data_IF_378512776554
#
_entry.id   IF_378512776554
#
_cell.length_a   1.000
_cell.length_b   1.000
_cell.length_c   1.000
_cell.angle_alpha   90.00
_cell.angle_beta   90.00
_cell.angle_gamma   90.00
#
_symmetry.space_group_name_H-M   'P 1'
#
loop_
_entity.id
_entity.type
_entity.pdbx_description
1 polymer ?
#
# COMPACT_ATOMS: atom_id res chain seq x y z
N UNK A 1 0.64 17.82 -17.83
CA UNK A 1 0.88 16.87 -18.21
C UNK A 1 -0.41 16.29 -18.55
N UNK A 2 -0.32 15.52 -19.91
CA UNK A 2 -1.91 15.15 -20.12
C UNK A 2 -2.34 13.62 -19.56
N UNK A 3 -3.75 13.26 -19.55
CA UNK A 3 -3.82 12.04 -18.71
C UNK A 3 -3.23 11.24 -19.47
N UNK A 4 -2.90 11.08 -20.65
CA UNK A 4 -2.41 10.07 -21.70
C UNK A 4 -0.78 9.81 -20.71
N UNK A 5 -0.38 11.14 -21.01
CA UNK A 5 1.55 10.69 -20.18
C UNK A 5 1.11 10.54 -19.14
N UNK A 6 0.62 10.58 -18.28
CA UNK A 6 0.80 10.74 -16.38
C UNK A 6 0.58 8.97 -16.34
N UNK A 7 -0.54 8.48 -17.36
CA UNK A 7 -0.84 7.22 -17.52
C UNK A 7 0.28 6.22 -17.87
N UNK A 8 1.17 6.37 -18.93
CA UNK A 8 2.22 5.57 -18.55
C UNK A 8 3.41 5.62 -17.96
N UNK A 9 3.19 6.41 -16.82
CA UNK A 9 4.12 6.66 -15.93
C UNK A 9 3.70 5.50 -14.56
N UNK A 10 2.77 5.05 -14.89
CA UNK A 10 1.86 4.26 -13.69
C UNK A 10 2.94 3.11 -13.14
N UNK A 11 3.02 3.17 -11.56
CA UNK A 11 3.95 2.43 -10.96
C UNK A 11 5.34 3.36 -11.27
N UNK A 12 5.59 3.86 -11.42
CA UNK A 12 7.43 4.23 -11.49
C UNK A 12 7.25 5.48 -10.52
N UNK A 13 8.43 5.67 -9.80
CA UNK A 13 8.82 6.89 -8.74
C UNK A 13 8.92 8.38 -9.60
N UNK A 14 8.09 8.78 -8.62
CA UNK A 14 8.30 10.69 -8.77
C UNK A 14 9.50 11.20 -7.82
N UNK A 15 9.95 11.78 -8.59
CA UNK A 15 10.95 13.04 -7.89
C UNK A 15 10.20 14.50 -7.52
N UNK A 16 10.96 15.04 -6.92
CA UNK A 16 10.35 16.18 -6.41
C UNK A 16 10.56 17.08 -7.22
N UNK A 17 11.36 17.20 -8.53
CA UNK A 17 11.24 18.18 -9.51
C UNK A 17 10.44 17.96 -10.78
N UNK A 18 8.92 17.34 -9.78
CA UNK A 18 7.39 16.87 -10.82
C UNK A 18 6.50 18.10 -9.85
N UNK A 19 7.23 18.65 -8.87
CA UNK A 19 6.43 19.60 -7.82
C UNK A 19 6.84 21.20 -8.73
N UNK A 20 6.16 21.81 -9.79
CA UNK A 20 5.94 23.20 -9.82
C UNK A 20 5.89 23.78 -9.24
N UNK A 21 5.13 24.45 -8.20
CA UNK A 21 4.42 24.96 -7.45
C UNK A 21 5.15 24.96 -6.31
N UNK A 22 4.86 25.99 -5.79
CA UNK A 22 5.30 26.17 -4.27
C UNK A 22 5.06 25.04 -3.12
N UNK A 23 5.61 24.02 -2.81
CA UNK A 23 5.48 23.06 -1.89
C UNK A 23 4.17 23.91 -0.60
N UNK A 24 2.94 22.96 -0.72
CA UNK A 24 1.98 23.46 0.69
C UNK A 24 2.72 23.09 1.51
N UNK A 25 2.67 23.96 2.40
CA UNK A 25 3.06 24.13 4.04
C UNK A 25 2.57 24.66 4.98
N UNK A 26 1.27 24.88 4.69
CA UNK A 26 -0.13 25.78 5.21
C UNK A 26 -1.02 25.37 4.86
N UNK A 27 -2.13 25.85 5.57
CA UNK A 27 -4.31 25.23 5.52
C UNK A 27 -4.19 25.73 3.87
N UNK A 28 -4.67 25.05 3.52
CA UNK A 28 -4.90 25.33 2.01
C UNK A 28 -6.15 24.32 1.10
N UNK A 29 -6.71 24.95 0.01
CA UNK A 29 -7.77 24.45 -0.51
C UNK A 29 -7.51 24.21 -1.68
N UNK A 30 -6.90 23.27 -2.53
CA UNK A 30 -6.75 22.81 -4.17
C UNK A 30 -7.97 22.89 -4.88
N UNK A 31 -8.13 22.94 -6.00
CA UNK A 31 -9.17 22.71 -7.41
C UNK A 31 -8.78 22.70 -8.65
N UNK A 32 -9.39 21.84 -9.45
CA UNK A 32 -8.79 21.99 -10.61
C UNK A 32 -9.95 21.52 -11.37
N UNK A 33 -9.83 21.77 -13.11
CA UNK A 33 -10.78 21.65 -13.98
C UNK A 33 -11.07 20.42 -14.21
N UNK A 34 -11.80 19.64 -14.15
CA UNK A 34 -12.06 18.27 -15.01
C UNK A 34 -11.91 18.84 -16.21
N UNK A 35 -12.43 17.39 -17.39
CA UNK A 35 -12.16 17.02 -18.55
C UNK A 35 -13.59 17.95 -19.32
N UNK A 36 -14.23 17.97 -18.60
CA UNK A 36 -15.71 18.65 -18.80
C UNK A 36 -15.91 20.22 -18.58
N UNK A 37 -14.79 20.56 -17.81
CA UNK A 37 -14.36 22.01 -17.57
C UNK A 37 -15.13 22.37 -16.35
N UNK A 38 -15.17 21.82 -15.47
CA UNK A 38 -16.05 21.97 -14.57
C UNK A 38 -15.17 21.62 -13.16
N UNK A 39 -14.63 22.71 -11.99
CA UNK A 39 -14.46 22.57 -11.13
C UNK A 39 -14.46 21.70 -9.80
N UNK A 40 -13.52 20.91 -9.81
CA UNK A 40 -13.34 19.95 -8.46
C UNK A 40 -12.34 20.45 -7.83
N UNK A 41 -12.91 20.07 -6.33
CA UNK A 41 -11.43 20.04 -5.36
C UNK A 41 -10.76 18.90 -5.46
N UNK A 42 -9.50 19.00 -5.41
CA UNK A 42 -8.41 18.34 -5.42
C UNK A 42 -8.32 17.61 -4.18
N UNK A 43 -7.70 19.02 -3.27
CA UNK A 43 -7.36 18.79 -1.46
C UNK A 43 -7.73 19.99 -1.02
N UNK A 44 -8.34 19.34 0.36
CA UNK A 44 -7.97 19.77 1.69
C UNK A 44 -6.59 19.57 2.69
N UNK A 45 -6.10 20.80 2.78
CA UNK A 45 -4.63 20.33 3.53
C UNK A 45 -5.04 21.64 4.67
N UNK A 46 -4.67 20.74 6.22
CA UNK A 46 -4.74 21.61 7.20
C UNK A 46 -3.50 21.40 8.47
N UNK A 47 -2.96 21.99 8.65
CA UNK A 47 -1.54 22.31 9.72
C UNK A 47 -2.65 22.33 11.01
N UNK A 48 -1.71 21.17 11.99
CA UNK A 48 -2.12 20.61 13.55
C UNK A 48 -3.58 20.47 13.51
N UNK A 49 -4.41 19.99 12.77
CA UNK A 49 -5.45 19.85 13.32
C UNK A 49 -5.86 18.75 14.63
N UNK A 50 -4.79 17.61 14.27
CA UNK A 50 -5.38 16.39 15.65
C UNK A 50 -3.86 16.69 16.53
N UNK A 51 -4.69 16.50 18.26
CA UNK A 51 -4.13 16.54 19.02
C UNK A 51 -2.53 15.96 19.29
N UNK A 52 -1.80 16.21 19.90
CA UNK A 52 -0.54 15.36 20.62
C UNK A 52 -1.12 14.03 21.04
N UNK A 53 -1.53 14.36 22.10
CA UNK A 53 -2.69 13.25 22.89
C UNK A 53 -2.82 12.20 21.87
N UNK A 54 -3.85 11.99 20.80
CA UNK A 54 -4.65 11.42 19.38
C UNK A 54 -3.31 10.82 18.60
N UNK A 55 -2.26 11.74 18.35
CA UNK A 55 -1.04 11.06 17.69
C UNK A 55 -0.62 10.09 18.69
N UNK A 56 -0.39 10.24 19.68
CA UNK A 56 0.36 9.15 20.95
C UNK A 56 -0.68 8.05 20.99
N UNK A 57 -2.08 7.91 20.80
CA UNK A 57 -2.69 6.48 20.78
C UNK A 57 -2.63 6.08 19.70
N UNK A 58 -2.71 6.64 18.28
CA UNK A 58 -2.28 6.38 17.38
C UNK A 58 -0.92 5.63 17.29
N UNK A 59 -0.04 6.04 17.79
CA UNK A 59 1.46 5.44 17.40
C UNK A 59 1.19 4.15 18.40
N UNK A 60 0.59 4.35 19.69
CA UNK A 60 1.07 3.46 20.42
C UNK A 60 -0.33 1.91 19.77
N UNK A 61 -1.14 1.92 19.55
CA UNK A 61 -1.97 1.12 18.79
C UNK A 61 -1.62 0.46 17.42
N UNK A 62 -1.01 1.73 16.93
CA UNK A 62 -0.37 1.28 15.27
C UNK A 62 0.71 1.07 14.72
N UNK A 63 1.92 1.13 15.49
CA UNK A 63 2.99 1.21 15.45
C UNK A 63 3.87 0.01 14.57
N UNK A 64 3.48 -1.04 15.65
CA UNK A 64 3.69 -2.46 15.00
C UNK A 64 2.44 -3.25 13.80
N UNK A 65 2.11 -2.33 13.37
CA UNK A 65 1.28 -2.93 12.42
C UNK A 65 1.52 -2.77 10.56
N UNK A 66 2.57 -1.82 10.53
CA UNK A 66 3.13 -1.75 9.47
C UNK A 66 4.25 -2.75 8.85
N UNK A 67 4.28 -4.29 8.75
CA UNK A 67 5.02 -5.08 8.50
C UNK A 67 4.90 -4.98 6.30
N UNK A 68 5.96 -6.06 6.34
CA UNK A 68 6.22 -6.59 4.87
C UNK A 68 4.96 -6.91 3.73
N UNK A 69 4.49 -6.47 2.93
CA UNK A 69 2.82 -6.76 2.54
C UNK A 69 2.97 -7.06 1.20
N UNK A 70 1.87 -7.97 0.68
CA UNK A 70 1.73 -7.99 -0.84
C UNK A 70 0.26 -7.31 -1.35
N UNK A 71 0.56 -7.40 -2.22
CA UNK A 71 -0.88 -6.85 -3.06
C UNK A 71 -0.70 -5.49 -3.22
N UNK A 72 0.15 -4.53 -2.79
CA UNK A 72 -0.24 -3.23 -2.92
C UNK A 72 -0.42 -2.24 -4.84
N UNK A 73 -0.08 -3.49 -5.69
CA UNK A 73 -0.47 -3.51 -6.92
C UNK A 73 0.86 -2.21 -7.38
N UNK A 74 0.24 -1.16 -8.37
CA UNK A 74 0.96 -0.48 -8.63
C UNK A 74 1.88 0.91 -7.23
N UNK A 75 1.26 0.70 -6.26
CA UNK A 75 1.42 1.85 -5.55
C UNK A 75 2.59 0.99 -4.95
N UNK A 76 3.18 0.10 -4.84
CA UNK A 76 4.06 -0.39 -4.44
C UNK A 76 5.40 -0.28 -5.32
N UNK A 77 5.61 0.15 -6.72
CA UNK A 77 6.30 0.24 -7.61
C UNK A 77 7.18 -0.58 -7.69
N UNK A 78 8.42 -0.28 -8.66
CA UNK A 78 9.29 -1.24 -9.54
C UNK A 78 10.06 -1.92 -8.30
N UNK A 79 10.67 -3.55 -8.93
CA UNK A 79 11.28 -4.15 -7.61
C UNK A 79 12.75 -3.61 -7.88
N UNK A 80 13.45 -3.15 -6.57
CA UNK A 80 14.55 -2.98 -6.25
C UNK A 80 15.91 -4.50 -6.65
N UNK A 81 16.54 -5.11 -7.33
CA UNK A 81 17.20 -5.93 -7.29
C UNK A 81 18.44 -5.67 -6.97
N UNK A 82 18.72 -4.58 -6.17
CA UNK A 82 19.77 -4.35 -5.56
C UNK A 82 19.50 -4.63 -4.04
N UNK A 83 18.08 -4.57 -3.60
CA UNK A 83 18.22 -4.71 -2.34
C UNK A 83 18.16 -5.73 -1.35
N UNK A 84 18.29 -5.69 -0.33
CA UNK A 84 18.91 -6.99 0.82
C UNK A 84 18.14 -8.47 0.32
N UNK A 85 16.54 -8.03 0.08
CA UNK A 85 15.70 -9.02 0.03
C UNK A 85 15.58 -9.73 -1.36
N UNK A 86 15.82 -9.16 -2.18
CA UNK A 86 15.97 -9.30 -4.24
C UNK A 86 17.12 -9.68 -4.48
N UNK A 87 18.54 -9.54 -3.45
CA UNK A 87 19.55 -10.18 -3.32
C UNK A 87 19.82 -11.23 -3.20
N UNK A 88 19.13 -12.25 -2.68
CA UNK A 88 18.82 -13.38 -1.65
C UNK A 88 18.06 -14.09 -2.46
N UNK A 89 17.42 -13.58 -3.61
CA UNK A 89 16.41 -14.59 -4.77
C UNK A 89 17.11 -14.34 -5.82
N UNK A 90 17.16 -15.20 -6.90
CA UNK A 90 17.44 -15.40 -8.11
C UNK A 90 16.31 -14.77 -8.65
N UNK A 91 16.39 -13.38 -9.07
CA UNK A 91 15.76 -12.71 -10.17
C UNK A 91 15.63 -13.05 -11.82
N UNK A 92 15.16 -13.65 -12.15
CA UNK A 92 14.82 -14.07 -13.76
C UNK A 92 14.03 -13.74 -14.93
N UNK A 93 14.91 -12.87 -15.93
CA UNK A 93 14.35 -12.08 -16.67
C UNK A 93 13.70 -12.93 -17.87
N UNK A 94 13.04 -13.20 -18.54
CA UNK A 94 12.15 -14.43 -19.60
C UNK A 94 11.82 -13.89 -20.75
N UNK A 95 11.75 -13.66 -22.02
CA UNK A 95 11.23 -13.48 -23.24
C UNK A 95 10.36 -13.34 -22.93
N UNK A 96 9.25 -13.89 -22.04
CA UNK A 96 7.64 -13.89 -21.76
C UNK A 96 7.54 -13.01 -21.10
N UNK A 97 8.24 -12.77 -19.91
CA UNK A 97 7.90 -12.20 -19.03
C UNK A 97 9.12 -10.82 -18.14
N UNK A 98 8.57 -9.94 -17.92
CA UNK A 98 9.55 -8.85 -17.91
C UNK A 98 10.62 -9.14 -16.75
N UNK A 99 9.79 -9.28 -15.55
CA UNK A 99 10.52 -9.94 -14.03
C UNK A 99 9.80 -11.41 -13.42
N UNK A 100 10.76 -12.15 -12.80
CA UNK A 100 10.27 -13.20 -11.95
C UNK A 100 11.42 -13.75 -10.95
N UNK A 101 11.16 -14.59 -10.21
CA UNK A 101 12.19 -15.45 -8.89
C UNK A 101 12.10 -16.62 -8.98
N UNK A 102 12.50 -17.31 -8.87
CA UNK A 102 12.13 -18.96 -8.42
C UNK A 102 11.97 -18.93 -6.88
N UNK A 103 10.61 -19.70 -6.88
CA UNK A 103 9.97 -20.19 -5.85
C UNK A 103 10.95 -21.64 -4.70
N UNK A 104 10.82 -21.66 -4.08
CA UNK A 104 11.01 -22.94 -3.36
C UNK A 104 11.73 -23.72 -4.06
N UNK A 105 10.24 -24.48 -4.73
CA UNK A 105 10.65 -25.31 -5.72
C UNK A 105 11.49 -25.15 -7.14
N UNK A 106 11.38 -24.15 -7.54
CA UNK A 106 12.05 -23.53 -8.95
C UNK A 106 13.49 -23.41 -8.71
N UNK A 107 13.97 -23.30 -6.93
CA UNK A 107 15.29 -23.23 -6.83
C UNK A 107 15.65 -25.29 -6.50
N UNK A 108 14.96 -25.82 -6.10
CA UNK A 108 15.35 -26.97 -6.57
C UNK A 108 15.59 -27.83 -7.75
N UNK A 109 14.64 -27.11 -8.54
CA UNK A 109 14.46 -27.46 -10.37
C UNK A 109 16.02 -26.93 -11.10
N UNK A 110 16.34 -25.63 -10.42
CA UNK A 110 17.15 -24.91 -10.82
C UNK A 110 18.56 -26.14 -10.83
N UNK A 111 18.90 -26.39 -9.84
CA UNK A 111 20.16 -26.97 -9.32
C UNK A 111 20.18 -28.26 -9.90
N UNK A 112 19.08 -28.73 -9.85
CA UNK A 112 19.10 -30.36 -10.81
C UNK A 112 19.00 -30.21 -12.07
N UNK A 113 18.59 -29.28 -12.96
CA UNK A 113 18.59 -28.88 -14.54
C UNK A 113 20.06 -28.13 -14.71
N UNK A 114 20.49 -27.59 -13.58
CA UNK A 114 21.89 -26.75 -13.89
C UNK A 114 22.90 -27.76 -14.51
N UNK A 115 23.39 -29.04 -13.95
CA UNK A 115 24.03 -30.27 -13.82
C UNK A 115 23.72 -30.88 -14.97
N UNK A 116 22.75 -30.77 -15.97
CA UNK A 116 22.17 -31.33 -16.80
C UNK A 116 23.04 -30.70 -18.27
N UNK A 117 23.46 -31.37 -19.62
CA UNK A 117 24.11 -31.03 -20.29
C UNK A 117 23.39 -29.85 -21.75
N UNK A 118 23.62 -28.99 -22.49
CA UNK A 118 22.55 -28.42 -23.12
C UNK A 118 21.97 -29.08 -23.94
N UNK A 119 22.25 -30.29 -24.72
CA UNK A 119 21.74 -31.00 -25.47
C UNK A 119 20.32 -31.90 -24.61
N UNK A 120 21.00 -32.22 -23.35
CA UNK A 120 19.63 -32.88 -22.94
C UNK A 120 18.39 -31.62 -22.62
N UNK A 121 18.97 -30.59 -21.91
CA UNK A 121 17.77 -29.55 -21.55
C UNK A 121 16.75 -29.01 -22.88
N UNK A 122 18.39 -29.25 -24.04
CA UNK A 122 17.10 -29.20 -25.49
C UNK A 122 16.32 -30.27 -25.70
N UNK A 123 16.83 -31.18 -25.72
CA UNK A 123 15.70 -32.10 -25.68
C UNK A 123 15.10 -32.88 -25.05
N UNK A 124 14.54 -31.94 -23.68
CA UNK A 124 14.05 -31.58 -22.58
C UNK A 124 12.86 -30.81 -22.76
N UNK A 125 13.04 -29.70 -23.16
CA UNK A 125 12.25 -28.72 -23.65
C UNK A 125 11.59 -29.15 -24.67
N UNK A 126 12.09 -29.67 -25.97
CA UNK A 126 11.39 -30.24 -27.05
C UNK A 126 10.01 -31.18 -26.78
N UNK A 127 10.66 -31.81 -25.90
CA UNK A 127 9.74 -33.38 -25.50
C UNK A 127 8.92 -32.29 -24.91
N UNK A 128 8.65 -31.72 -23.69
CA UNK A 128 7.86 -30.76 -23.47
C UNK A 128 7.12 -29.79 -24.00
N UNK A 129 6.98 -29.41 -25.48
CA UNK A 129 6.80 -28.46 -26.42
C UNK A 129 6.72 -27.28 -26.06
N UNK A 130 8.43 -26.93 -25.32
CA UNK A 130 8.65 -25.65 -25.35
C UNK A 130 9.20 -24.72 -25.87
N UNK A 131 9.71 -25.44 -26.85
CA UNK A 131 10.61 -24.66 -28.34
C UNK A 131 9.97 -25.29 -29.61
N UNK A 132 10.27 -24.54 -30.58
CA UNK A 132 10.49 -24.92 -31.75
C UNK A 132 12.00 -25.21 -32.28
N UNK A 133 11.95 -26.57 -33.04
CA UNK A 133 13.04 -27.13 -33.77
C UNK A 133 14.62 -25.70 -33.78
N UNK A 134 14.27 -24.48 -34.21
CA UNK A 134 15.35 -23.81 -34.09
C UNK A 134 15.50 -22.44 -33.55
N UNK A 135 15.56 -22.54 -32.34
CA UNK A 135 16.28 -21.92 -31.24
C UNK A 135 18.04 -21.79 -30.55
N UNK A 136 17.97 -20.35 -30.69
CA UNK A 136 19.64 -19.91 -29.97
C UNK A 136 19.25 -20.01 -28.29
N UNK A 137 18.94 -20.32 -27.99
CA UNK A 137 18.37 -20.16 -26.67
C UNK A 137 19.34 -20.72 -25.54
N UNK A 138 20.15 -20.10 -25.03
CA UNK A 138 21.08 -20.62 -23.74
C UNK A 138 20.94 -21.38 -22.88
N UNK A 139 21.48 -22.40 -22.39
CA UNK A 139 21.16 -23.11 -21.11
C UNK A 139 20.37 -22.53 -20.09
N UNK A 140 20.33 -21.36 -19.87
CA UNK A 140 19.72 -20.89 -18.97
C UNK A 140 18.29 -20.10 -19.03
N UNK A 141 18.15 -20.00 -20.36
CA UNK A 141 16.66 -19.77 -21.25
C UNK A 141 16.43 -21.45 -20.93
N UNK A 142 16.88 -22.41 -21.03
CA UNK A 142 16.34 -23.56 -21.55
C UNK A 142 15.70 -23.83 -20.35
N UNK A 143 16.71 -23.46 -18.96
CA UNK A 143 16.19 -24.44 -17.59
C UNK A 143 14.94 -23.22 -17.21
N UNK A 144 14.94 -22.39 -17.56
CA UNK A 144 13.98 -21.46 -17.61
C UNK A 144 12.37 -21.60 -17.66
N UNK A 145 12.71 -21.68 -19.14
CA UNK A 145 11.22 -22.67 -20.06
C UNK A 145 10.73 -23.80 -18.81
N UNK A 146 11.95 -24.58 -18.85
CA UNK A 146 10.92 -25.89 -18.43
C UNK A 146 10.79 -25.64 -16.60
N UNK A 147 11.35 -24.72 -15.72
CA UNK A 147 11.09 -24.44 -14.54
C UNK A 147 9.86 -23.67 -14.71
N UNK A 148 9.65 -22.44 -15.33
CA UNK A 148 8.82 -21.94 -15.73
C UNK A 148 7.11 -22.62 -16.23
N UNK A 149 7.02 -24.08 -16.87
CA UNK A 149 5.96 -24.71 -16.76
C UNK A 149 5.36 -25.52 -15.86
N UNK A 150 6.65 -25.70 -15.27
CA UNK A 150 6.29 -26.88 -14.02
C UNK A 150 6.40 -25.82 -12.65
N UNK A 151 5.77 -24.64 -12.78
CA UNK A 151 5.10 -23.73 -11.98
C UNK A 151 6.02 -23.54 -10.71
N UNK A 152 7.55 -23.14 -10.87
CA UNK A 152 8.75 -23.05 -10.25
C UNK A 152 9.24 -22.04 -10.10
N UNK A 153 8.34 -20.92 -10.87
CA UNK A 153 8.82 -19.44 -11.07
C UNK A 153 7.45 -18.31 -10.41
N UNK A 154 7.76 -17.64 -9.62
CA UNK A 154 6.07 -16.93 -9.00
C UNK A 154 6.51 -15.28 -10.26
N UNK A 155 5.78 -15.20 -10.71
CA UNK A 155 5.84 -13.93 -11.65
C UNK A 155 5.51 -12.16 -10.46
N UNK A 156 6.12 -11.80 -10.85
CA UNK A 156 6.31 -10.25 -9.51
C UNK A 156 6.44 -8.84 -10.57
N UNK A 157 5.70 -8.48 -10.94
CA UNK A 157 5.63 -7.19 -11.83
C UNK A 157 6.19 -5.59 -10.63
N UNK A 158 5.67 -5.98 -9.44
CA UNK A 158 6.07 -4.77 -8.06
C UNK A 158 6.92 -5.55 -7.09
N UNK A 159 7.10 -4.78 -6.33
CA UNK A 159 7.98 -4.67 -5.02
C UNK A 159 6.70 -5.39 -4.18
N UNK A 160 6.75 -6.14 -3.53
CA UNK A 160 5.92 -7.03 -2.11
C UNK A 160 6.25 -7.37 -0.90
N UNK A 161 7.70 -5.98 -0.31
CA UNK A 161 8.68 -5.56 0.23
C UNK A 161 7.97 -4.66 0.94
N UNK A 162 6.87 -3.89 0.73
CA UNK A 162 6.67 -2.67 1.44
C UNK A 162 5.77 -2.44 2.68
N UNK A 163 6.31 -1.89 3.70
CA UNK A 163 5.15 -2.33 4.79
C UNK A 163 4.52 -1.27 4.71
N UNK A 164 3.10 -1.95 4.63
CA UNK A 164 1.78 -1.76 4.56
C UNK A 164 0.89 -2.51 4.86
N UNK A 165 -0.51 -1.97 5.34
CA UNK A 165 -0.84 -3.37 6.01
C UNK A 165 -2.66 -2.35 6.57
N UNK A 166 -3.35 -3.05 6.28
CA UNK A 166 -4.84 -2.39 6.62
C UNK A 166 -5.43 -2.81 8.18
N UNK A 167 -6.28 -1.67 8.51
CA UNK A 167 -7.46 -2.42 9.37
C UNK A 167 -8.85 -1.90 8.92
N UNK A 168 -9.64 -2.49 9.96
CA UNK A 168 -10.82 -2.27 8.98
C UNK A 168 -11.17 -3.59 8.67
N UNK A 169 -12.05 -3.26 7.84
CA UNK A 169 -12.95 -4.21 6.97
C UNK A 169 -12.35 -4.23 5.50
N UNK A 170 -12.66 -5.41 4.66
CA UNK A 170 -12.45 -5.95 3.53
C UNK A 170 -13.73 -6.88 2.60
N UNK A 171 -13.89 -6.41 1.94
CA UNK A 171 -15.30 -6.87 0.61
C UNK A 171 -14.36 -8.50 0.59
N UNK A 172 -15.05 -9.03 -0.40
CA UNK A 172 -14.98 -10.30 -0.83
C UNK A 172 -13.74 -10.15 -1.53
N UNK A 173 -12.97 -10.98 -1.89
CA UNK A 173 -11.06 -11.42 -2.57
C UNK A 173 -11.32 -12.73 -3.46
N UNK A 174 -11.59 -12.53 -4.86
CA UNK A 174 -11.23 -13.73 -5.89
C UNK A 174 -9.81 -14.27 -6.31
N UNK A 175 -8.96 -13.57 -5.14
CA UNK A 175 -7.52 -13.39 -5.76
C UNK A 175 -6.77 -14.53 -4.93
N UNK A 176 -6.98 -15.23 -3.73
CA UNK A 176 -6.39 -15.52 -3.19
C UNK A 176 -7.09 -16.89 -2.24
N UNK A 177 -8.14 -17.51 -2.27
CA UNK A 177 -8.91 -18.19 -2.53
C UNK A 177 -10.31 -17.38 -1.70
N UNK A 178 -11.90 -17.45 -2.35
CA UNK A 178 -12.84 -17.29 -2.22
C UNK A 178 -12.98 -16.66 -0.78
N UNK A 179 -12.15 -15.96 -0.21
CA UNK A 179 -12.23 -15.32 0.92
C UNK A 179 -13.61 -13.99 1.56
N UNK A 180 -14.68 -14.37 1.91
CA UNK A 180 -16.17 -13.03 2.05
C UNK A 180 -15.48 -12.03 2.80
N UNK A 181 -16.65 -11.44 2.75
CA UNK A 181 -16.26 -10.25 3.14
C UNK A 181 -15.80 -10.25 4.62
N UNK A 182 -15.20 -9.59 5.34
CA UNK A 182 -14.37 -9.80 6.94
C UNK A 182 -13.34 -8.15 7.35
N UNK A 183 -13.29 -8.65 8.53
CA UNK A 183 -12.10 -7.96 9.24
C UNK A 183 -10.94 -8.42 8.83
N UNK A 184 -9.79 -7.09 8.47
CA UNK A 184 -8.75 -7.60 8.43
C UNK A 184 -7.98 -8.54 9.07
N UNK A 185 -6.68 -8.91 8.64
CA UNK A 185 -6.09 -9.99 9.58
C UNK A 185 -5.45 -9.15 11.03
N UNK A 186 -4.86 -7.95 11.19
CA UNK A 186 -4.45 -7.04 12.27
C UNK A 186 -5.76 -7.06 13.45
N UNK A 187 -6.76 -6.15 12.74
CA UNK A 187 -8.36 -5.86 13.44
C UNK A 187 -8.92 -6.85 13.99
N UNK A 188 -8.51 -8.47 13.56
CA UNK A 188 -9.08 -9.67 13.84
C UNK A 188 -8.29 -10.37 15.05
N UNK A 189 -6.83 -10.03 15.26
CA UNK A 189 -5.37 -10.66 15.51
C UNK A 189 -5.07 -9.72 17.07
N UNK A 190 -5.31 -8.04 16.47
CA UNK A 190 -4.79 -7.37 17.46
C UNK A 190 -5.95 -6.60 17.83
N UNK A 191 -7.43 -6.76 18.45
CA UNK A 191 -8.66 -6.07 18.47
C UNK A 191 -8.41 -5.09 19.55
N UNK A 192 -7.95 -5.64 20.42
CA UNK A 192 -7.93 -4.26 21.97
C UNK A 192 -6.63 -3.23 21.50
N UNK A 193 -5.70 -3.54 20.25
CA UNK A 193 -4.82 -2.51 19.78
C UNK A 193 -5.76 -1.30 18.97
N UNK A 194 -6.86 -2.50 18.41
CA UNK A 194 -7.26 -1.49 17.13
C UNK A 194 -8.63 -0.43 18.10
N UNK A 195 -9.37 -1.27 19.02
CA UNK A 195 -10.18 -0.53 19.83
C UNK A 195 -9.05 1.16 20.52
N UNK A 196 -8.29 0.60 21.42
CA UNK A 196 -7.48 1.88 21.70
C UNK A 196 -7.18 2.31 20.71
N UNK A 197 -6.75 2.39 19.16
CA UNK A 197 -6.85 3.39 18.66
C UNK A 197 -7.77 3.99 17.75
N UNK A 198 -9.39 3.69 18.65
CA UNK A 198 -10.56 3.94 17.59
C UNK A 198 -10.81 5.87 17.56
N UNK A 199 -10.17 6.26 19.00
CA UNK A 199 -10.70 7.72 18.70
C UNK A 199 -9.72 8.32 17.98
N UNK A 200 -8.73 8.43 17.78
CA UNK A 200 -7.58 8.75 16.66
C UNK A 200 -8.04 8.48 15.53
N UNK A 201 -9.02 7.49 14.68
CA UNK A 201 -9.30 7.74 13.81
C UNK A 201 -11.03 8.34 13.62
N UNK A 202 -11.95 8.12 14.72
CA UNK A 202 -13.16 8.94 14.52
C UNK A 202 -12.58 10.80 14.54
N UNK A 203 -11.23 10.75 15.03
CA UNK A 203 -11.34 12.29 14.86
C UNK A 203 -10.43 13.13 13.40
N UNK A 204 -10.04 11.91 12.79
CA UNK A 204 -9.84 11.74 11.48
C UNK A 204 -10.80 12.26 10.52
N UNK A 205 -12.37 11.61 10.87
CA UNK A 205 -13.71 11.28 10.38
C UNK A 205 -14.58 12.82 10.71
N UNK A 206 -14.01 13.17 11.94
CA UNK A 206 -14.19 14.43 12.73
C UNK A 206 -14.02 15.48 11.22
N UNK A 207 -12.86 15.48 11.60
CA UNK A 207 -12.08 16.60 10.44
C UNK A 207 -12.72 16.06 9.23
N UNK A 208 -12.61 14.90 8.20
CA UNK A 208 -13.04 15.37 6.76
C UNK A 208 -14.50 15.65 7.00
N UNK A 209 -15.38 15.80 7.95
CA UNK A 209 -17.08 16.29 7.85
C UNK A 209 -17.01 17.47 8.23
N UNK A 210 -16.32 17.62 8.89
CA UNK A 210 -15.62 19.80 9.12
C UNK A 210 -15.36 20.25 7.91
N UNK A 211 -14.58 19.32 6.94
CA UNK A 211 -14.16 20.44 6.33
C UNK A 211 -14.75 19.89 4.52
N UNK A 212 -15.07 19.18 4.10
CA UNK A 212 -16.25 18.53 2.81
C UNK A 212 -17.16 17.83 3.43
N UNK A 213 -18.39 18.57 3.78
CA UNK A 213 -19.74 17.89 4.77
C UNK A 213 -20.11 17.26 3.65
N UNK A 214 -20.31 17.23 2.10
CA UNK A 214 -20.92 17.07 1.52
C UNK A 214 -20.59 15.47 0.92
N UNK A 215 -19.30 15.21 0.78
CA UNK A 215 -18.43 14.41 0.53
C UNK A 215 -18.73 13.51 1.61
N UNK A 216 -18.49 13.61 2.86
CA UNK A 216 -18.38 12.92 3.98
C UNK A 216 -20.23 12.42 4.03
N UNK A 217 -21.18 12.96 3.88
CA UNK A 217 -22.34 12.23 4.08
C UNK A 217 -22.38 11.44 3.36
N UNK A 218 -22.25 11.53 1.52
CA UNK A 218 -22.44 10.70 0.70
C UNK A 218 -21.79 9.32 0.83
N UNK A 219 -20.59 9.56 1.79
CA UNK A 219 -19.41 8.57 1.94
C UNK A 219 -20.48 7.95 2.88
N UNK A 220 -20.71 8.07 4.43
CA UNK A 220 -21.28 7.50 5.35
C UNK A 220 -22.39 7.19 4.79
N UNK A 221 -23.57 7.46 4.42
CA UNK A 221 -24.76 6.98 3.92
C UNK A 221 -24.18 5.94 3.02
N UNK A 222 -23.34 5.72 1.91
CA UNK A 222 -22.77 4.44 1.45
C UNK A 222 -21.86 3.58 2.33
N UNK A 223 -21.31 4.18 3.55
CA UNK A 223 -20.99 3.06 4.68
C UNK A 223 -22.12 2.48 5.41
N UNK A 224 -23.17 3.19 5.71
CA UNK A 224 -24.30 2.70 6.29
C UNK A 224 -25.36 1.76 5.69
N UNK A 225 -25.12 1.55 4.20
CA UNK A 225 -25.69 0.06 3.83
C UNK A 225 -25.00 -1.21 4.07
N UNK A 226 -23.94 -1.23 4.93
CA UNK A 226 -23.40 -2.24 5.12
C UNK A 226 -22.94 -1.72 6.84
N UNK A 227 -23.25 -1.19 7.88
CA UNK A 227 -23.39 -0.82 9.03
C UNK A 227 -22.10 -1.80 9.60
N UNK A 228 -22.60 -2.84 9.49
CA UNK A 228 -21.35 -4.18 10.02
C UNK A 228 -20.90 -4.21 9.55
N UNK A 229 -19.87 -3.29 8.63
CA UNK A 229 -18.50 -3.18 7.45
C UNK A 229 -17.55 -1.85 7.61
N UNK A 230 -17.89 -1.20 8.39
CA UNK A 230 -17.48 -0.06 8.65
C UNK A 230 -16.60 -0.09 10.09
N UNK A 231 -15.73 1.20 10.33
CA UNK A 231 -15.02 1.51 11.66
C UNK A 231 -16.04 2.03 12.22
N UNK A 232 -16.34 1.72 13.56
CA UNK A 232 -17.31 2.21 14.21
C UNK A 232 -17.10 3.99 14.42
N UNK A 233 -18.54 4.71 14.12
CA UNK A 233 -18.75 6.09 14.14
C UNK A 233 -18.24 6.90 13.26
N UNK A 234 -17.90 6.42 12.23
CA UNK A 234 -17.09 6.84 10.91
C UNK A 234 -17.60 6.66 9.35
N UNK A 235 -16.92 7.51 8.61
CA UNK A 235 -17.51 6.87 7.19
C UNK A 235 -16.70 6.05 6.62
N UNK A 236 -15.77 5.56 6.93
CA UNK A 236 -14.81 4.42 6.29
C UNK A 236 -14.59 2.99 6.93
N UNK A 237 -14.47 1.99 6.11
CA UNK A 237 -14.30 1.06 6.03
C UNK A 237 -12.99 0.38 6.23
N UNK A 238 -11.78 0.88 5.85
CA UNK A 238 -10.71 0.53 6.12
C UNK A 238 -9.55 1.58 6.20
N UNK A 239 -8.67 1.57 6.77
CA UNK A 239 -7.21 2.25 7.06
C UNK A 239 -6.02 1.33 6.51
N UNK A 240 -5.92 2.27 5.63
CA UNK A 240 -3.98 1.62 4.96
C UNK A 240 -3.04 2.24 5.91
N UNK A 241 -2.37 1.33 6.83
CA UNK A 241 -1.12 1.67 7.56
C UNK A 241 0.23 1.75 6.72
N UNK A 242 1.13 2.51 6.59
CA UNK A 242 2.25 2.25 5.76
C UNK A 242 3.53 3.55 6.98
N UNK A 243 5.13 2.41 6.75
CA UNK A 243 5.70 2.99 7.51
C UNK A 243 6.72 2.84 7.00
N UNK A 244 7.39 4.36 6.65
CA UNK A 244 8.95 4.49 5.52
C UNK A 244 8.37 3.95 4.05
N UNK A 245 7.27 4.13 3.79
CA UNK A 245 6.72 3.53 2.40
C UNK A 245 6.46 4.77 1.79
N UNK A 246 7.48 4.93 0.71
CA UNK A 246 7.69 5.72 -0.63
C UNK A 246 6.39 4.88 -1.58
N UNK A 247 4.98 5.34 -1.55
CA UNK A 247 4.50 4.95 -2.85
C UNK A 247 4.62 5.66 -4.21
N UNK A 248 4.68 4.58 -5.23
CA UNK A 248 5.07 5.06 -6.83
C UNK A 248 4.04 5.75 -7.41
N UNK A 249 3.74 6.01 -8.58
CA UNK A 249 2.70 6.84 -8.72
C UNK A 249 1.43 5.97 -9.45
N UNK A 250 0.36 5.87 -8.76
CA UNK A 250 -1.25 5.27 -8.88
C UNK A 250 -1.82 6.17 -8.82
N UNK A 251 -3.07 5.35 -8.64
CA UNK A 251 -4.93 6.00 -8.63
C UNK A 251 -5.67 4.80 -7.64
N UNK A 252 -6.03 5.34 -6.29
CA UNK A 252 -7.12 4.11 -5.66
C UNK A 252 -8.49 3.97 -6.39
N UNK A 253 -8.16 2.71 -7.24
CA UNK A 253 -9.36 2.46 -7.93
C UNK A 253 -10.29 1.46 -7.20
N UNK A 254 -10.19 1.44 -5.88
CA UNK A 254 -10.91 0.37 -4.98
C UNK A 254 -11.34 0.91 -4.10
N UNK A 255 -11.07 2.78 -4.19
CA UNK A 255 -12.13 3.34 -3.11
C UNK A 255 -13.29 4.01 -3.57
N UNK A 256 -14.37 4.64 -2.89
CA UNK A 256 -15.85 4.69 -3.16
C UNK A 256 -15.78 6.09 -3.86
N UNK A 257 -16.08 6.22 -4.91
CA UNK A 257 -15.95 7.51 -6.03
C UNK A 257 -16.37 8.69 -5.54
N UNK A 258 -17.62 8.84 -4.88
CA UNK A 258 -17.59 9.94 -4.47
C UNK A 258 -17.59 10.38 -3.33
N UNK A 259 -16.67 9.45 -2.87
CA UNK A 259 -15.96 10.00 -1.23
C UNK A 259 -14.33 10.63 -1.65
N UNK A 260 -13.40 11.05 -0.74
CA UNK A 260 -12.48 11.07 -0.82
C UNK A 260 -11.10 10.31 0.56
N UNK A 261 -10.13 10.13 -0.37
CA UNK A 261 -9.16 9.55 1.08
C UNK A 261 -8.83 10.76 1.82
N UNK A 262 -8.61 10.20 2.94
CA UNK A 262 -8.21 11.06 4.12
C UNK A 262 -6.62 10.70 4.60
N UNK A 263 -5.65 11.58 4.72
CA UNK A 263 -4.45 11.12 4.98
C UNK A 263 -3.63 12.24 5.69
N UNK A 264 -3.30 11.40 7.24
CA UNK A 264 -2.79 12.00 8.18
C UNK A 264 -1.32 11.43 8.35
N UNK A 265 -0.07 11.88 9.29
CA UNK A 265 1.13 11.34 9.44
C UNK A 265 1.36 11.36 10.86
N UNK A 266 1.91 10.40 11.39
CA UNK A 266 2.47 10.04 12.87
C UNK A 266 3.93 9.85 12.12
N UNK A 267 4.95 10.86 13.06
CA UNK A 267 6.33 10.83 13.12
C UNK A 267 7.17 11.00 14.19
N UNK A 268 8.21 9.84 14.17
CA UNK A 268 9.11 9.95 15.07
C UNK A 268 10.38 10.26 14.67
N UNK A 269 11.55 10.67 15.19
CA UNK A 269 13.05 11.65 14.52
C UNK A 269 12.58 12.42 13.70
N UNK A 270 13.77 12.81 12.64
CA UNK A 270 13.83 13.28 11.47
C UNK A 270 13.85 13.29 10.51
N UNK A 271 13.53 13.55 9.08
CA UNK A 271 13.48 12.99 7.77
C UNK A 271 12.98 14.13 6.60
N UNK A 272 13.63 14.14 5.29
CA UNK A 272 13.14 15.18 4.73
C UNK A 272 12.36 14.16 3.78
N UNK A 273 11.80 15.02 2.38
CA UNK A 273 11.02 14.28 1.55
C UNK A 273 9.45 13.65 1.57
N UNK A 274 9.23 12.86 1.39
CA UNK A 274 7.89 12.07 1.64
C UNK A 274 6.89 12.86 1.25
N UNK A 275 7.15 13.83 0.33
CA UNK A 275 5.68 14.95 0.07
C UNK A 275 4.67 13.71 -0.98
N UNK A 276 3.74 13.96 -0.32
CA UNK A 276 2.27 13.59 -1.48
C UNK A 276 2.25 14.73 -2.37
N UNK A 277 2.41 14.04 -4.10
CA UNK A 277 2.27 14.79 -4.94
C UNK A 277 1.17 14.46 -6.23
N UNK A 278 1.10 15.47 -6.82
CA UNK A 278 -0.01 15.12 -7.68
C UNK A 278 1.01 15.86 -8.85
N UNK A 279 1.31 14.86 -9.68
CA UNK A 279 2.58 15.09 -10.54
C UNK A 279 1.85 15.83 -11.77
N UNK A 280 0.13 15.27 -12.26
CA UNK A 280 -0.58 15.84 -13.15
C UNK A 280 -0.38 17.12 -12.95
N UNK A 281 -0.73 18.07 -11.44
CA UNK A 281 -1.04 19.12 -11.59
C UNK A 281 0.03 19.98 -11.24
N UNK A 282 1.58 18.92 -10.78
CA UNK A 282 2.65 19.71 -10.46
C UNK A 282 2.62 19.98 -9.17
N UNK A 283 1.57 19.71 -8.14
CA UNK A 283 1.49 19.73 -6.60
C UNK A 283 2.24 19.00 -5.70
N UNK A 284 2.79 19.63 -4.72
CA UNK A 284 3.13 19.09 -3.61
C UNK A 284 2.86 19.42 -2.51
N UNK A 285 2.12 18.51 -1.50
CA UNK A 285 2.20 18.87 -0.12
C UNK A 285 2.83 17.47 1.01
N UNK A 286 3.38 19.01 1.48
CA UNK A 286 3.99 18.39 2.86
C UNK A 286 3.71 18.41 4.24
N UNK A 287 2.65 17.11 4.35
CA UNK A 287 2.31 16.49 5.50
C UNK A 287 2.81 15.90 6.47
N UNK A 288 2.93 16.49 7.70
CA UNK A 288 3.68 15.85 8.52
C UNK A 288 2.86 15.66 10.04
N UNK A 289 3.56 15.45 11.17
CA UNK A 289 2.79 15.07 12.74
C UNK A 289 1.91 15.75 13.09
N UNK A 290 0.39 15.42 13.39
CA UNK A 290 -0.50 16.60 13.40
C UNK A 290 -1.11 17.05 12.29
N UNK A 291 -0.80 16.87 10.81
CA UNK A 291 -1.45 17.25 9.93
C UNK A 291 -2.76 16.66 9.30
N UNK A 292 -3.50 16.94 8.02
CA UNK A 292 -4.10 16.37 7.79
C UNK A 292 -4.66 16.86 6.51
N UNK A 293 -4.44 15.82 5.57
CA UNK A 293 -5.50 16.20 4.47
C UNK A 293 -6.39 15.12 3.58
N UNK A 294 -7.57 15.92 3.52
CA UNK A 294 -8.31 15.03 1.86
C UNK A 294 -8.22 15.18 0.80
N UNK A 295 -8.46 14.32 -0.27
CA UNK A 295 -7.33 14.60 -1.10
C UNK A 295 -8.60 13.71 -2.38
N UNK A 296 -8.60 13.70 -3.12
CA UNK A 296 -8.99 13.12 -4.78
C UNK A 296 -8.12 11.89 -4.67
N UNK A 297 -8.07 10.66 -4.17
CA UNK A 297 -7.61 9.93 -4.68
C UNK A 297 -7.86 9.15 -6.02
N UNK A 298 -8.79 9.50 -6.71
CA UNK A 298 -8.78 9.02 -8.31
C UNK A 298 -8.12 9.80 -9.24
N UNK A 299 -7.44 10.77 -8.51
CA UNK A 299 -6.37 11.51 -9.36
C UNK A 299 -5.03 10.91 -9.18
N UNK A 300 -4.07 11.09 -10.23
CA UNK A 300 -2.61 10.32 -10.37
C UNK A 300 -2.17 10.67 -9.30
N UNK A 301 -1.42 10.24 -8.09
CA UNK A 301 -0.47 10.49 -6.83
C UNK A 301 0.69 9.38 -6.15
N UNK A 302 1.50 9.94 -5.67
CA UNK A 302 2.45 9.27 -5.26
C UNK A 302 3.42 9.89 -3.81
N UNK A 303 4.62 9.37 -3.76
CA UNK A 303 5.42 10.19 -2.33
C UNK A 303 6.56 10.51 -3.29
N UNK A 304 7.00 11.29 -3.06
CA UNK A 304 8.83 12.02 -2.94
C UNK A 304 9.91 10.94 -2.34
N UNK A 305 10.77 11.06 -2.42
CA UNK A 305 11.84 10.10 -1.73
C UNK A 305 11.65 10.92 -0.12
N UNK A 306 11.85 9.66 0.63
CA UNK A 306 12.09 9.16 1.85
C UNK A 306 13.14 9.71 2.41
N UNK A 307 14.30 10.84 3.00
CA UNK A 307 15.75 10.96 3.35
C UNK A 307 15.91 11.18 4.44
N UNK A 308 17.55 11.14 4.97
CA UNK A 308 17.91 12.01 6.10
C UNK A 308 19.05 12.57 5.64
N UNK A 309 19.41 13.57 6.04
CA UNK A 309 20.66 14.27 6.23
C UNK A 309 21.87 13.98 7.25
N UNK A 310 22.88 14.53 7.11
CA UNK A 310 23.69 13.72 8.04
C UNK A 310 23.44 14.16 9.44
N UNK A 311 22.61 15.55 9.56
CA UNK A 311 22.55 16.34 10.56
C UNK A 311 21.00 15.74 11.13
N UNK A 312 20.50 15.06 10.49
CA UNK A 312 19.24 13.71 10.55
C UNK A 312 19.51 12.75 11.54
N UNK A 313 20.59 12.12 10.73
CA UNK A 313 21.21 11.23 11.29
C UNK A 313 21.88 10.99 12.70
N UNK A 314 22.32 12.00 12.82
CA UNK A 314 23.23 12.47 14.15
C UNK A 314 22.29 12.99 15.25
N UNK A 315 20.82 13.68 14.92
CA UNK A 315 20.03 13.69 15.67
C UNK A 315 18.99 12.69 16.37
N UNK A 316 19.44 11.41 15.07
CA UNK A 316 17.66 10.41 15.33
C UNK A 316 19.14 9.36 16.11
N UNK A 317 19.80 9.49 15.97
CA UNK A 317 20.67 8.09 17.55
C UNK A 317 21.01 9.36 18.36
N UNK A 318 20.06 9.98 19.03
CA UNK A 318 20.49 10.59 20.54
C UNK A 318 18.47 10.48 20.65
N UNK A 319 17.78 9.92 19.89
CA UNK A 319 16.54 9.52 20.34
C UNK A 319 16.56 8.09 20.48
N UNK A 320 15.34 7.76 21.74
CA UNK A 320 15.02 6.40 22.11
C UNK A 320 13.80 6.71 20.95
N UNK A 321 13.15 5.41 20.11
CA UNK A 321 12.17 5.58 19.40
C UNK A 321 11.51 4.00 19.61
N UNK A 322 10.56 3.98 20.45
CA UNK A 322 10.01 2.75 21.01
C UNK A 322 9.22 1.72 19.93
N UNK A 323 9.62 1.22 19.00
CA UNK A 323 9.74 0.06 18.21
C UNK A 323 9.40 -0.89 18.81
N UNK A 324 9.24 -1.76 17.65
CA UNK A 324 8.30 -3.38 17.55
C UNK A 324 9.67 -3.98 17.67
N UNK A 325 10.01 -4.72 18.90
CA UNK A 325 11.19 -5.89 19.08
C UNK A 325 11.85 -6.46 18.17
N UNK A 326 11.05 -6.67 17.46
CA UNK A 326 11.10 -8.11 16.29
C UNK A 326 10.76 -7.61 14.63
N UNK A 327 11.60 -6.49 14.09
CA UNK A 327 11.59 -5.94 12.89
C UNK A 327 11.71 -7.23 11.65
N UNK A 328 10.82 -6.91 11.12
CA UNK A 328 10.88 -7.91 9.65
C UNK A 328 11.69 -7.57 8.86
N UNK A 329 12.80 -8.50 9.05
CA UNK A 329 14.17 -9.07 8.65
C UNK A 329 14.30 -8.48 6.75
N UNK A 330 14.34 -8.11 6.13
CA UNK A 330 14.34 -7.63 5.05
C UNK A 330 13.11 -6.74 3.96
N UNK A 331 12.34 -6.34 5.31
CA UNK A 331 11.81 -5.48 4.76
C UNK A 331 12.16 -3.97 4.29
N UNK A 332 12.29 -3.30 3.01
CA UNK A 332 13.01 -1.79 3.30
C UNK A 332 12.31 -0.64 4.02
N UNK A 333 12.91 0.23 4.33
CA UNK A 333 13.10 1.18 5.29
C UNK A 333 12.68 0.71 6.78
N UNK A 334 12.17 -0.19 7.33
CA UNK A 334 11.53 -0.48 8.67
C UNK A 334 13.23 -0.37 9.67
N UNK A 335 13.99 -0.57 9.12
CA UNK A 335 15.53 -0.19 9.75
C UNK A 335 16.14 0.97 10.16
N UNK A 336 15.06 2.28 9.62
CA UNK A 336 15.45 3.57 9.70
C UNK A 336 15.51 4.04 11.28
N UNK A 337 16.18 5.08 11.55
CA UNK A 337 16.11 5.51 13.21
C UNK A 337 14.94 6.83 12.59
N UNK A 338 14.27 7.08 11.85
CA UNK A 338 13.39 8.00 11.85
C UNK A 338 11.78 6.81 11.54
N UNK A 339 10.76 7.30 11.80
CA UNK A 339 9.79 6.74 11.30
C UNK A 339 8.45 7.83 10.65
N UNK A 340 8.05 7.18 9.52
CA UNK A 340 6.82 8.16 8.90
C UNK A 340 5.76 7.15 9.21
N UNK A 341 5.06 7.23 10.18
CA UNK A 341 3.68 6.22 9.47
C UNK A 341 2.45 7.15 9.10
N UNK A 342 2.10 6.88 7.81
CA UNK A 342 1.20 7.19 7.31
C UNK A 342 -0.46 6.88 7.53
N UNK A 343 -1.47 7.62 7.52
CA UNK A 343 -2.76 6.45 7.64
C UNK A 343 -4.05 6.96 6.31
N UNK A 344 -4.17 6.26 5.44
CA UNK A 344 -5.60 6.57 4.51
C UNK A 344 -6.19 5.88 4.88
N UNK A 345 -7.18 6.60 5.00
CA UNK A 345 -8.61 6.43 5.84
C UNK A 345 -9.65 6.37 4.61
N UNK A 346 -10.55 5.49 4.12
CA UNK A 346 -11.38 5.45 3.13
C UNK A 346 -12.50 4.36 3.16
N UNK A 347 -13.47 4.19 2.25
CA UNK A 347 -14.67 3.03 2.12
C UNK A 347 -14.37 2.95 0.71
N UNK A 348 -14.18 1.58 0.88
CA UNK A 348 -13.88 0.65 -0.19
C UNK A 348 -15.37 0.70 -1.41
N UNK A 349 -14.96 0.77 -2.37
CA UNK A 349 -16.14 0.74 -3.10
C UNK A 349 -17.21 -0.65 -3.22
N UNK A 350 -16.54 -2.23 -3.08
CA UNK A 350 -17.10 -3.15 -3.30
C UNK A 350 -17.42 -3.16 -1.73
N UNK A 351 -17.68 -2.86 -0.60
CA UNK A 351 -18.34 -3.27 0.71
C UNK A 351 -19.80 -3.43 0.27
N UNK A 352 -20.44 -2.12 -0.66
CA UNK A 352 -21.90 -2.63 -0.73
C UNK A 352 -22.07 -3.66 -1.38
N UNK A 353 -21.43 -4.23 -1.66
CA UNK A 353 -21.95 -5.89 -2.55
C UNK A 353 -21.58 -7.52 -1.26
N UNK A 354 -21.16 -6.84 -0.69
CA UNK A 354 -20.94 -7.60 0.68
C UNK A 354 -22.83 -8.39 1.19
N UNK A 355 -22.74 -9.43 1.16
CA UNK A 355 -24.19 -9.87 2.25
C UNK A 355 -24.27 -8.93 3.39
N UNK A 356 -25.71 -9.36 3.90
CA UNK A 356 -26.31 -8.99 5.20
C UNK A 356 -25.15 -9.75 6.38
N UNK A 357 -25.21 -9.20 7.65
CA UNK A 357 -24.47 -9.84 8.42
C UNK A 357 -25.04 -10.73 8.99
N UNK A 358 -26.46 -11.10 9.05
CA UNK A 358 -26.57 -12.75 8.81
C UNK A 358 -26.55 -14.02 8.14
N UNK A 359 -25.81 -13.56 6.74
CA UNK A 359 -25.36 -14.41 5.74
C UNK A 359 -23.65 -14.28 5.72
N UNK A 360 -23.27 -14.04 6.80
CA UNK A 360 -21.59 -13.94 6.61
C UNK A 360 -20.99 -14.38 7.74
N UNK A 361 -20.18 -15.64 7.76
CA UNK A 361 -19.73 -16.99 8.69
C UNK A 361 -19.01 -15.93 9.82
N UNK A 362 -20.07 -16.12 11.00
CA UNK A 362 -19.17 -14.71 12.27
C UNK A 362 -17.95 -15.48 12.44
N UNK A 363 -17.34 -16.36 11.91
CA UNK A 363 -15.82 -16.46 12.42
C UNK A 363 -14.43 -15.19 11.48
N UNK A 364 -15.69 -15.07 10.07
CA UNK A 364 -15.07 -13.96 9.55
C UNK A 364 -14.87 -12.28 9.96
N UNK A 365 -15.98 -12.12 11.01
CA UNK A 365 -16.13 -10.98 11.84
C UNK A 365 -16.09 -11.03 13.22
N UNK A 366 -15.34 -12.05 13.99
CA UNK A 366 -14.90 -12.28 15.31
C UNK A 366 -13.39 -11.96 15.57
N UNK A 367 -13.15 -11.66 16.61
CA UNK A 367 -11.56 -11.84 16.99
C UNK A 367 -11.30 -12.95 17.23
N UNK A 368 -10.11 -13.50 16.67
CA UNK A 368 -9.63 -14.28 17.07
C UNK A 368 -9.31 -15.15 18.26
N UNK A 369 -9.93 -16.48 18.40
CA UNK A 369 -10.32 -17.33 19.75
C UNK A 369 -10.98 -16.58 20.45
N UNK A 370 -12.45 -16.13 20.25
CA UNK A 370 -13.47 -15.57 20.65
C UNK A 370 -14.35 -15.86 20.07
N UNK A 371 -15.97 -16.08 20.07
CA UNK A 371 -17.01 -16.61 19.22
C UNK A 371 -18.28 -15.18 19.37
N UNK A 372 -17.75 -13.88 19.68
CA UNK A 372 -18.68 -12.90 20.24
C UNK A 372 -18.20 -12.12 18.63
N UNK A 373 -19.54 -11.62 17.78
CA UNK A 373 -19.13 -10.62 16.58
C UNK A 373 -18.66 -9.35 17.22
N UNK A 374 -17.53 -8.75 16.79
CA UNK A 374 -16.50 -7.22 16.90
C UNK A 374 -18.32 -6.27 16.47
N UNK A 375 -18.95 -6.63 15.59
CA UNK A 375 -19.64 -5.72 14.97
C UNK A 375 -20.89 -4.81 15.63
N UNK A 376 -21.11 -4.29 16.52
CA UNK A 376 -21.79 -3.28 17.13
C UNK A 376 -22.39 -2.14 16.22
#
# INVERSE_FOLDING_TARGET
>A
MSNEDISKLEGTWIEESHIKYPLIKTDTDVYYMDDNNEEKLLLKFRKRVISDKLIDIGWKSYKDLAKASRGRGASAGQINPDSDYWKKRKLVKTKKWSTGYLNPRGNEMYEKFNEMSLKELFNLCLSEELLKETNDSSKEDLIMFIISKHGGVSKMKVNNQVASNPIGFYEAGKNFADLPCRLTHFTRTNFEKYNQGLKFIQRIDTIFRKLIPEAHERQLQRADTKSHLKIPKTAFSTITINRNFRTALHRDAGDFKGGFGNLTVIERGKYHGGYTVFPQFGIGVNIRNNDFVAMDVHQWHSNTPIYETEEDKTYNETIEIDYHDNPDVGTEGLYKKYTRLSFVCYLREKIEKCPALSEIDPRFLTKSGHSKIIVD
#
